data_IF_635322759605
#
_entry.id   IF_635322759605
#
_cell.length_a   1.000
_cell.length_b   1.000
_cell.length_c   1.000
_cell.angle_alpha   90.00
_cell.angle_beta   90.00
_cell.angle_gamma   90.00
#
_symmetry.space_group_name_H-M   'P 1'
#
loop_
_entity.id
_entity.type
_entity.pdbx_description
1 polymer ?
#
# COMPACT_ATOMS: atom_id res chain seq x y z
N UNK A 1 1.06 -10.03 12.97
CA UNK A 1 1.79 -10.70 12.00
C UNK A 1 1.78 -8.41 10.74
N UNK A 2 2.91 -8.45 10.20
CA UNK A 2 2.80 -7.51 9.09
C UNK A 2 3.14 -7.72 7.99
N UNK A 3 2.21 -8.04 7.03
CA UNK A 3 2.47 -8.42 5.32
C UNK A 3 2.83 -7.26 4.66
N UNK A 4 3.56 -7.12 3.85
CA UNK A 4 4.02 -6.05 2.60
C UNK A 4 4.34 -6.55 1.33
N UNK A 5 4.12 -5.84 0.19
CA UNK A 5 4.77 -6.46 -1.18
C UNK A 5 5.28 -5.07 -1.50
N UNK A 6 6.33 -4.84 -2.33
CA UNK A 6 6.88 -3.73 -3.06
C UNK A 6 5.68 -3.50 -4.45
N UNK A 7 5.71 -2.56 -4.80
CA UNK A 7 4.37 -2.57 -5.64
C UNK A 7 4.76 -1.01 -6.45
N UNK A 8 5.04 -0.97 -7.81
CA UNK A 8 5.23 0.30 -9.04
C UNK A 8 3.66 0.71 -8.90
N UNK A 9 3.87 2.25 -8.56
CA UNK A 9 2.26 3.08 -8.50
C UNK A 9 3.02 4.33 -9.48
N UNK A 10 3.69 4.83 -10.05
CA UNK A 10 4.19 5.76 -10.85
C UNK A 10 3.59 6.85 -10.87
N UNK A 11 2.07 6.64 -11.48
CA UNK A 11 1.15 7.72 -11.96
C UNK A 11 0.15 8.04 -10.63
N UNK A 12 -0.50 6.55 -9.94
CA UNK A 12 -1.49 6.78 -8.45
C UNK A 12 -0.56 7.64 -7.75
N UNK A 13 0.68 7.40 -7.66
CA UNK A 13 1.70 8.13 -6.28
C UNK A 13 1.81 9.94 -6.55
N UNK A 14 1.68 9.74 -8.10
CA UNK A 14 2.02 11.35 -8.32
C UNK A 14 0.63 12.11 -7.64
N UNK A 15 -0.24 11.64 -7.52
CA UNK A 15 -1.72 12.28 -6.84
C UNK A 15 -1.67 12.43 -5.23
N UNK A 16 -2.02 13.85 -5.42
CA UNK A 16 -2.27 14.68 -3.66
C UNK A 16 -2.67 13.73 -2.67
N UNK A 17 -3.61 13.18 -3.04
CA UNK A 17 -4.68 11.98 -2.44
C UNK A 17 -4.09 10.71 -2.01
N UNK A 18 -2.72 10.07 -2.74
CA UNK A 18 -2.28 8.81 -2.26
C UNK A 18 -2.43 7.57 -1.58
N UNK A 19 -1.09 9.15 -0.54
CA UNK A 19 -1.13 8.26 0.87
C UNK A 19 -2.81 8.43 1.72
N UNK A 20 -3.80 9.21 1.33
CA UNK A 20 -5.31 9.40 1.94
C UNK A 20 -6.16 7.89 0.86
N UNK A 21 -5.92 7.58 0.18
CA UNK A 21 -6.47 6.73 -0.96
C UNK A 21 -5.98 5.27 0.19
N UNK A 22 -4.69 5.15 0.53
CA UNK A 22 -3.84 3.82 1.06
C UNK A 22 -4.46 3.83 2.25
N UNK A 23 -4.61 5.06 3.02
CA UNK A 23 -5.40 5.03 4.61
C UNK A 23 -6.49 4.19 4.72
N UNK A 24 -7.69 4.67 3.25
CA UNK A 24 -8.70 4.63 3.33
C UNK A 24 -9.18 3.10 3.47
N UNK A 25 -8.20 2.23 2.46
CA UNK A 25 -7.95 1.13 2.52
C UNK A 25 -7.28 0.40 3.49
N UNK A 26 -7.21 1.06 4.56
CA UNK A 26 -6.51 -0.02 5.47
C UNK A 26 -4.99 -0.15 5.53
N UNK A 27 -4.07 0.53 4.54
CA UNK A 27 -2.97 0.14 4.05
C UNK A 27 -1.98 1.39 4.79
N UNK A 28 -0.94 1.02 4.93
CA UNK A 28 0.25 1.76 5.46
C UNK A 28 1.39 1.63 4.48
N UNK A 29 1.93 2.77 3.94
CA UNK A 29 2.88 3.34 2.62
C UNK A 29 4.16 3.38 3.54
N UNK A 30 5.17 2.81 2.93
CA UNK A 30 6.82 3.55 3.21
C UNK A 30 7.52 3.40 1.83
N UNK A 31 8.59 4.32 1.75
CA UNK A 31 9.64 3.94 0.46
C UNK A 31 10.27 2.75 0.47
N UNK A 32 10.81 2.31 -0.48
CA UNK A 32 11.32 1.18 -0.53
C UNK A 32 12.75 0.95 0.60
N UNK A 33 13.17 1.68 0.80
CA UNK A 33 14.35 1.48 2.07
C UNK A 33 13.97 1.80 4.11
N UNK A 34 12.23 1.99 3.90
CA UNK A 34 11.43 1.81 5.03
C UNK A 34 11.25 3.26 5.58
N UNK A 35 10.68 3.99 6.69
CA UNK A 35 9.65 4.49 6.93
C UNK A 35 9.95 6.20 6.58
N UNK A 36 11.23 6.70 6.51
CA UNK A 36 12.05 7.48 5.89
C UNK A 36 12.73 7.92 4.37
N UNK A 37 12.49 6.92 3.85
CA UNK A 37 12.83 7.20 2.49
C UNK A 37 11.86 7.31 1.14
N UNK A 38 12.64 8.09 0.28
CA UNK A 38 11.87 8.13 -0.59
C UNK A 38 11.48 6.83 -1.72
N UNK A 39 10.25 6.86 -2.18
CA UNK A 39 10.29 6.09 -3.24
C UNK A 39 11.11 6.62 -4.57
N UNK A 40 12.18 5.35 -4.80
CA UNK A 40 12.91 5.83 -6.11
C UNK A 40 11.83 4.75 -6.98
N UNK A 41 11.56 5.67 -8.16
CA UNK A 41 10.65 5.49 -9.12
C UNK A 41 9.17 4.89 -8.83
N UNK A 42 8.67 5.70 -7.88
CA UNK A 42 7.08 5.46 -7.38
C UNK A 42 6.91 3.87 -7.13
N UNK A 43 8.09 3.07 -6.53
CA UNK A 43 8.14 1.88 -5.89
C UNK A 43 8.31 2.18 -4.30
N UNK A 44 6.66 1.13 -3.41
CA UNK A 44 6.71 1.96 -2.37
C UNK A 44 6.46 0.45 -1.63
N UNK A 45 6.48 0.32 -0.44
CA UNK A 45 6.27 -0.98 0.44
C UNK A 45 5.22 -0.52 0.91
N UNK A 46 3.88 -1.13 0.77
CA UNK A 46 2.67 -1.61 1.06
C UNK A 46 2.47 -2.69 1.96
N UNK A 47 1.66 -2.07 3.45
CA UNK A 47 1.35 -3.02 4.41
C UNK A 47 0.45 -3.09 4.78
N UNK A 48 -0.25 -3.87 5.65
CA UNK A 48 -1.46 -3.67 6.22
C UNK A 48 -1.25 -2.38 7.75
N UNK A 49 -2.16 -1.96 7.96
CA UNK A 49 -2.38 -0.77 9.22
C UNK A 49 -2.57 -2.00 10.50
N UNK A 50 -3.85 -2.10 10.54
CA UNK A 50 -4.05 -3.33 11.67
C UNK A 50 -3.38 -4.07 11.56
N UNK A 51 -3.13 -4.47 12.80
CA UNK A 51 -2.18 -5.51 13.94
C UNK A 51 -3.33 -6.86 14.67
N UNK A 52 -3.93 -5.89 15.28
CA UNK A 52 -4.55 -6.34 16.81
C UNK A 52 -6.07 -6.37 16.65
N UNK A 53 -6.70 -7.80 17.11
CA UNK A 53 -8.11 -8.26 17.16
C UNK A 53 -8.67 -8.76 15.08
N UNK A 54 -7.27 -9.19 15.08
CA UNK A 54 -7.89 -9.99 13.51
C UNK A 54 -6.71 -10.87 13.41
N UNK A 55 -7.20 -11.77 12.50
CA UNK A 55 -6.19 -13.16 12.03
C UNK A 55 -4.73 -12.87 11.28
N UNK A 56 -4.41 -13.47 11.03
CA UNK A 56 -3.32 -13.58 10.17
C UNK A 56 -3.61 -13.51 8.36
N UNK A 57 -4.63 -14.93 8.31
CA UNK A 57 -5.19 -14.92 7.21
C UNK A 57 -6.38 -13.70 6.59
N UNK A 58 -6.63 -13.15 7.18
CA UNK A 58 -7.60 -11.72 7.54
C UNK A 58 -6.38 -10.70 6.84
N UNK A 59 -5.54 -10.36 7.85
CA UNK A 59 -4.47 -9.48 6.91
C UNK A 59 -3.99 -9.48 5.88
N UNK A 60 -3.73 -10.97 5.19
CA UNK A 60 -3.47 -11.11 3.90
C UNK A 60 -4.47 -10.71 3.05
N UNK A 61 -5.78 -11.68 3.35
CA UNK A 61 -6.52 -10.91 2.31
C UNK A 61 -6.98 -9.55 2.50
N UNK A 62 -6.77 -8.65 3.16
CA UNK A 62 -7.40 -7.25 3.01
C UNK A 62 -5.68 -6.67 2.64
N UNK A 63 -4.63 -6.84 2.80
CA UNK A 63 -3.70 -6.61 2.23
C UNK A 63 -3.68 -6.73 0.51
N UNK A 64 -4.37 -7.83 0.28
CA UNK A 64 -4.80 -8.37 -1.39
C UNK A 64 -5.50 -7.57 -2.12
N UNK A 65 -6.61 -7.10 -1.33
CA UNK A 65 -7.58 -6.18 -1.80
C UNK A 65 -7.41 -5.30 -1.68
N UNK A 66 -6.75 -4.67 -1.10
CA UNK A 66 -6.23 -3.73 -0.66
C UNK A 66 -5.04 -3.02 -2.11
N UNK A 67 -4.42 -3.92 -2.60
CA UNK A 67 -3.00 -4.00 -3.63
C UNK A 67 -3.91 -3.87 -4.76
N UNK A 68 -4.67 -5.24 -4.54
CA UNK A 68 -5.48 -5.29 -6.40
C UNK A 68 -6.19 -3.75 -6.45
N UNK A 69 -7.03 -3.27 -5.34
CA UNK A 69 -7.45 -1.89 -6.05
C UNK A 69 -6.42 -0.64 -6.49
N UNK A 70 -5.05 -0.74 -6.05
CA UNK A 70 -4.36 0.21 -5.93
C UNK A 70 -3.79 0.10 -7.15
N UNK A 71 -3.20 -1.25 -8.26
CA UNK A 71 -3.31 -1.52 -9.08
C UNK A 71 -3.98 -1.70 -10.39
N UNK A 72 -5.50 -1.54 -10.06
CA UNK A 72 -6.66 -1.17 -10.89
C UNK A 72 -6.44 0.34 -11.02
N UNK A 73 -6.50 1.36 -9.97
CA UNK A 73 -6.27 2.90 -9.86
C UNK A 73 -5.34 3.16 -10.87
N UNK A 74 -4.02 2.72 -10.68
CA UNK A 74 -2.91 3.21 -11.80
C UNK A 74 -2.87 2.68 -12.94
N UNK A 75 -3.61 1.28 -13.06
CA UNK A 75 -4.30 1.57 -14.40
C UNK A 75 -4.91 2.03 -15.00
N UNK A 76 -5.96 3.01 -14.47
CA UNK A 76 -7.22 3.81 -14.69
C UNK A 76 -6.51 5.26 -15.32
N UNK A 77 -5.62 5.59 -14.29
CA UNK A 77 -4.94 6.70 -14.96
C UNK A 77 -4.67 7.44 -15.64
#
# INVERSE_FOLDING_TARGET
MRASVHVKLPRLSAQKNFKKICADLGLSVRGLHGEHSESKEGIFDISNKRRLGISEVEIVKQLHKGVERLIHLEQKL
#
